data_IF_103251666552
#
_entry.id   IF_103251666552
#
_cell.length_a   1.000
_cell.length_b   1.000
_cell.length_c   1.000
_cell.angle_alpha   90.00
_cell.angle_beta   90.00
_cell.angle_gamma   90.00
#
_symmetry.space_group_name_H-M   'P 1'
#
loop_
_entity.id
_entity.type
_entity.pdbx_description
1 polymer ?
#
# COMPACT_ATOMS: atom_id res chain seq x y z
N UNK A 1 16.75 -19.38 4.93
CA UNK A 1 15.37 -18.07 4.71
C UNK A 1 15.64 -17.80 3.21
N UNK A 2 14.60 -18.13 2.50
CA UNK A 2 14.79 -17.67 0.75
C UNK A 2 14.54 -16.03 1.18
N UNK A 3 16.00 -15.31 1.02
CA UNK A 3 15.75 -13.85 1.49
C UNK A 3 14.72 -13.13 -0.19
N UNK A 4 13.93 -11.97 -0.32
CA UNK A 4 13.28 -11.45 -0.74
C UNK A 4 13.97 -10.83 -2.07
N UNK A 5 14.45 -11.38 -3.52
CA UNK A 5 15.29 -10.78 -4.14
C UNK A 5 14.94 -9.44 -4.90
N UNK A 6 16.07 -8.62 -4.83
CA UNK A 6 15.25 -7.78 -5.47
C UNK A 6 16.30 -7.84 -6.81
N UNK A 7 15.33 -7.20 -8.01
CA UNK A 7 15.76 -7.37 -9.76
C UNK A 7 15.24 -6.18 -10.17
N UNK A 8 15.58 -5.95 -11.24
CA UNK A 8 15.60 -5.02 -12.32
C UNK A 8 15.39 -5.68 -13.71
N UNK A 9 14.02 -5.22 -14.29
CA UNK A 9 14.44 -5.78 -15.29
C UNK A 9 13.41 -4.49 -16.32
N UNK A 10 13.44 -5.01 -17.76
CA UNK A 10 12.79 -4.46 -18.68
C UNK A 10 11.65 -5.09 -19.56
N UNK A 11 10.50 -4.62 -18.89
CA UNK A 11 9.45 -5.56 -19.67
C UNK A 11 8.14 -4.78 -19.59
N UNK A 12 7.19 -5.32 -20.84
CA UNK A 12 6.00 -3.90 -21.18
C UNK A 12 6.14 -2.55 -21.24
N UNK A 13 7.45 -2.33 -21.80
CA UNK A 13 7.77 -0.89 -21.85
C UNK A 13 8.25 0.22 -20.81
N UNK A 14 8.65 -0.52 -19.50
CA UNK A 14 8.37 0.05 -18.41
C UNK A 14 9.88 -0.83 -17.96
N UNK A 15 10.87 0.10 -17.22
CA UNK A 15 12.02 -0.14 -16.08
C UNK A 15 10.84 -0.63 -14.99
N UNK A 16 11.68 -1.85 -14.25
CA UNK A 16 10.52 -2.84 -13.48
C UNK A 16 11.63 -2.75 -12.12
N UNK A 17 11.27 -2.27 -11.37
CA UNK A 17 12.43 -2.54 -9.96
C UNK A 17 11.77 -3.49 -8.55
N UNK A 18 11.54 -4.36 -8.87
CA UNK A 18 11.02 -5.05 -7.61
C UNK A 18 11.86 -5.04 -6.04
N UNK A 19 11.08 -5.30 -5.29
CA UNK A 19 11.29 -5.74 -3.77
C UNK A 19 12.16 -4.69 -3.80
N UNK A 20 12.47 -3.76 -3.93
CA UNK A 20 13.21 -2.59 -3.83
C UNK A 20 13.42 -2.13 -2.02
N UNK A 21 14.70 -1.99 -1.32
CA UNK A 21 14.58 -1.95 0.08
C UNK A 21 14.49 -0.39 0.31
N UNK A 22 13.77 -0.01 1.33
CA UNK A 22 13.98 1.27 2.01
C UNK A 22 13.91 1.28 3.43
N UNK A 23 14.95 1.77 3.83
CA UNK A 23 15.53 1.28 5.17
C UNK A 23 14.41 2.04 6.16
N UNK A 24 14.37 2.02 7.24
CA UNK A 24 13.07 2.77 8.05
C UNK A 24 14.58 3.66 9.59
N UNK A 25 13.93 4.52 10.13
CA UNK A 25 15.17 4.58 10.97
C UNK A 25 15.48 4.00 12.10
N UNK A 26 14.05 3.23 12.32
CA UNK A 26 14.26 1.76 13.82
C UNK A 26 15.13 0.78 12.86
N UNK A 27 15.43 0.58 11.94
CA UNK A 27 16.51 -0.57 11.22
C UNK A 27 15.55 -1.59 10.42
N UNK A 28 14.22 -1.16 10.48
CA UNK A 28 13.26 -2.06 9.66
C UNK A 28 13.18 -1.76 8.24
N UNK A 29 13.45 -2.57 7.53
CA UNK A 29 13.50 -2.59 6.29
C UNK A 29 12.09 -2.81 5.25
N UNK A 30 11.15 -1.86 5.14
CA UNK A 30 10.08 -1.77 4.10
C UNK A 30 10.26 -2.01 2.46
N UNK A 31 9.35 -2.86 1.61
CA UNK A 31 9.65 -3.25 0.31
C UNK A 31 8.92 -2.30 -0.83
N UNK A 32 9.44 -2.00 -1.88
CA UNK A 32 8.67 -1.58 -2.49
C UNK A 32 9.10 -1.54 -4.12
N UNK A 33 7.65 -1.45 -5.32
CA UNK A 33 7.86 -1.81 -6.67
C UNK A 33 8.31 -0.69 -7.52
N UNK A 34 9.20 -0.24 -8.33
CA UNK A 34 9.08 0.52 -8.92
C UNK A 34 9.05 0.36 -10.26
N UNK A 35 7.88 1.14 -11.15
CA UNK A 35 7.66 1.05 -11.99
C UNK A 35 7.74 2.82 -13.01
N UNK A 36 8.98 2.46 -13.71
CA UNK A 36 9.45 3.79 -14.66
C UNK A 36 9.62 3.89 -16.16
N UNK A 37 9.31 5.11 -17.13
CA UNK A 37 10.23 4.96 -17.81
C UNK A 37 11.48 4.26 -18.09
N UNK A 38 11.73 3.58 -19.29
CA UNK A 38 12.70 2.92 -19.86
C UNK A 38 13.72 3.98 -20.04
N UNK A 39 13.77 5.24 -20.73
CA UNK A 39 14.42 6.39 -21.17
C UNK A 39 14.82 7.17 -19.32
N UNK A 40 16.32 7.17 -19.90
CA UNK A 40 17.10 7.72 -18.56
C UNK A 40 16.31 9.20 -18.47
N UNK A 41 15.85 9.67 -17.30
CA UNK A 41 15.65 10.85 -16.94
C UNK A 41 15.01 10.72 -15.20
N UNK A 42 14.53 11.95 -15.45
CA UNK A 42 14.32 12.17 -13.61
C UNK A 42 12.76 12.35 -13.87
N UNK A 43 11.67 11.80 -13.18
CA UNK A 43 10.41 11.48 -13.01
C UNK A 43 9.70 12.28 -11.76
N UNK A 44 8.21 13.09 -12.46
CA UNK A 44 7.56 13.10 -10.95
C UNK A 44 7.03 11.59 -10.28
N UNK A 45 7.12 11.59 -8.83
CA UNK A 45 6.59 10.46 -8.40
C UNK A 45 5.59 10.06 -8.43
N UNK A 46 4.64 8.83 -8.41
CA UNK A 46 3.45 8.35 -7.61
C UNK A 46 3.85 7.51 -6.90
N UNK A 47 3.90 8.47 -5.44
CA UNK A 47 3.29 6.95 -4.66
C UNK A 47 2.18 6.57 -3.89
N UNK A 48 2.17 5.44 -3.58
CA UNK A 48 1.45 4.49 -2.70
C UNK A 48 1.96 3.88 -1.48
N UNK A 49 1.42 3.70 -0.37
CA UNK A 49 1.84 3.47 1.03
C UNK A 49 0.34 2.48 1.32
N UNK A 50 0.82 1.07 2.03
CA UNK A 50 -0.39 0.77 2.55
C UNK A 50 -0.31 -0.98 2.55
N UNK A 51 -1.80 -1.60 3.19
CA UNK A 51 -1.37 -2.81 4.01
C UNK A 51 -2.06 -3.83 2.85
N UNK A 52 -2.38 -3.66 1.45
CA UNK A 52 -2.43 -3.97 0.52
C UNK A 52 -2.25 -5.34 -0.02
N UNK A 53 -0.67 -5.52 -0.04
CA UNK A 53 0.17 -6.28 -0.80
C UNK A 53 0.60 -6.29 -2.09
N UNK A 54 1.09 -5.37 -2.01
CA UNK A 54 1.96 -4.55 -4.08
C UNK A 54 2.05 -5.78 -5.26
N UNK A 55 2.39 -6.75 -4.53
CA UNK A 55 2.12 -8.18 -5.36
C UNK A 55 0.65 -8.62 -5.42
N UNK A 56 0.19 -8.62 -5.02
CA UNK A 56 -1.82 -9.37 -5.27
C UNK A 56 -2.42 -8.23 -6.27
N UNK A 57 -2.62 -9.04 -7.65
CA UNK A 57 -3.07 -8.17 -8.23
C UNK A 57 -4.61 -8.10 -8.13
N UNK A 58 -5.24 -7.06 -8.59
CA UNK A 58 -6.61 -6.93 -8.43
C UNK A 58 -7.32 -8.49 -8.90
N UNK A 59 -7.43 -8.73 -9.83
CA UNK A 59 -8.17 -9.65 -10.13
C UNK A 59 -8.46 -10.78 -9.43
N UNK A 60 -6.80 -11.24 -8.24
CA UNK A 60 -6.87 -12.55 -7.50
C UNK A 60 -7.10 -11.79 -6.03
N UNK A 61 -6.75 -10.50 -5.54
CA UNK A 61 -7.55 -10.05 -4.34
C UNK A 61 -8.65 -9.87 -4.30
N UNK A 62 -9.31 -9.99 -5.08
CA UNK A 62 -10.72 -9.17 -5.34
C UNK A 62 -11.37 -9.24 -6.84
N UNK A 63 -11.41 -10.52 -6.63
CA UNK A 63 -12.37 -10.87 -8.31
C UNK A 63 -14.13 -10.84 -8.36
N UNK A 64 -14.51 -10.48 -7.72
CA UNK A 64 -16.04 -10.21 -7.59
C UNK A 64 -15.56 -8.45 -8.02
N UNK A 65 -14.93 -7.89 -7.41
CA UNK A 65 -14.81 -6.45 -7.66
C UNK A 65 -14.29 -6.54 -9.01
N UNK A 66 -13.57 -6.92 -9.33
CA UNK A 66 -12.77 -6.67 -10.78
C UNK A 66 -13.74 -7.37 -11.74
N UNK A 67 -14.06 -8.22 -11.46
CA UNK A 67 -15.43 -8.71 -12.70
C UNK A 67 -16.51 -7.52 -12.82
N UNK A 68 -17.13 -7.17 -11.61
CA UNK A 68 -17.95 -5.74 -11.75
C UNK A 68 -17.35 -4.85 -12.60
N UNK A 69 -16.53 -4.29 -11.99
CA UNK A 69 -15.44 -3.03 -12.76
C UNK A 69 -15.45 -2.87 -14.12
N UNK A 70 -14.76 -4.16 -14.50
CA UNK A 70 -14.39 -4.88 -16.02
C UNK A 70 -15.69 -4.88 -17.10
N UNK A 71 -17.41 -5.27 -16.30
CA UNK A 71 -17.67 -5.26 -17.11
C UNK A 71 -18.86 -4.21 -17.17
N UNK A 72 -18.70 -3.22 -16.36
CA UNK A 72 -19.67 -2.24 -16.14
C UNK A 72 -19.31 -0.81 -16.27
N UNK A 73 -17.35 -0.67 -16.10
CA UNK A 73 -17.05 0.24 -16.78
C UNK A 73 -15.66 -0.15 -17.81
N UNK A 74 -16.02 -0.74 -18.50
CA UNK A 74 -14.66 -1.11 -19.96
C UNK A 74 -13.97 -0.26 -19.83
N UNK A 75 -14.16 1.03 -19.87
CA UNK A 75 -12.82 2.56 -20.34
C UNK A 75 -11.75 2.23 -19.04
N UNK A 76 -11.96 1.69 -18.02
CA UNK A 76 -11.07 1.47 -16.47
C UNK A 76 -10.06 0.40 -17.35
N UNK A 77 -10.35 -0.60 -17.88
CA UNK A 77 -9.60 -1.69 -18.32
C UNK A 77 -8.47 -1.30 -19.81
N UNK A 78 -9.39 -0.38 -20.12
CA UNK A 78 -9.15 -0.39 -22.04
C UNK A 78 -7.70 0.67 -21.73
N UNK A 79 -6.96 0.35 -22.47
CA UNK A 79 -5.57 0.93 -22.31
C UNK A 79 -4.22 0.34 -21.26
N UNK A 80 -4.61 -0.86 -21.03
CA UNK A 80 -3.60 -1.19 -20.00
C UNK A 80 -3.66 -3.47 -20.63
N UNK A 81 -2.62 -3.93 -20.41
CA UNK A 81 -2.75 -5.11 -20.22
C UNK A 81 -3.41 -5.83 -18.87
N UNK A 82 -3.66 -4.80 -17.71
CA UNK A 82 -4.58 -4.88 -16.69
C UNK A 82 -3.50 -5.67 -15.60
N UNK A 83 -1.79 -5.98 -16.43
CA UNK A 83 -1.59 -7.33 -15.60
C UNK A 83 -1.01 -6.52 -14.17
N UNK A 84 -0.74 -5.35 -13.74
CA UNK A 84 -0.16 -4.69 -13.00
C UNK A 84 -1.49 -3.93 -12.16
N UNK A 85 -2.57 -3.85 -12.59
CA UNK A 85 -3.80 -3.34 -11.62
C UNK A 85 -3.58 -3.66 -10.28
N UNK A 86 -3.55 -3.30 -9.40
CA UNK A 86 -3.59 -3.35 -8.04
C UNK A 86 -5.43 -2.85 -7.11
N UNK A 87 -5.44 -3.25 -6.44
CA UNK A 87 -6.44 -2.61 -5.52
C UNK A 87 -6.22 -1.04 -5.18
N UNK A 88 -7.10 -0.57 -5.61
CA UNK A 88 -7.25 1.16 -5.15
C UNK A 88 -6.04 2.14 -5.39
N UNK A 89 -5.11 1.63 -6.28
CA UNK A 89 -4.02 2.77 -6.66
C UNK A 89 -3.76 2.34 -7.90
N UNK A 90 -3.06 3.41 -8.72
CA UNK A 90 -2.64 3.91 -10.12
C UNK A 90 -2.14 2.64 -10.81
N UNK A 91 -2.91 2.04 -12.22
CA UNK A 91 -2.10 1.57 -12.84
C UNK A 91 -0.62 2.24 -13.47
N UNK A 92 0.29 1.46 -13.40
CA UNK A 92 1.48 2.04 -14.17
C UNK A 92 1.40 1.74 -15.34
N UNK A 93 0.79 1.24 -16.28
CA UNK A 93 0.96 1.01 -17.54
C UNK A 93 0.48 2.08 -18.28
N UNK A 94 -0.70 2.78 -17.38
CA UNK A 94 -1.37 3.91 -17.88
C UNK A 94 -0.16 5.22 -17.31
N UNK A 95 -0.03 5.25 -16.74
CA UNK A 95 0.88 6.56 -15.89
C UNK A 95 2.55 6.59 -16.54
N UNK A 96 3.18 5.22 -16.32
CA UNK A 96 4.41 5.57 -17.09
C UNK A 96 4.76 6.29 -18.09
N UNK A 97 3.87 5.65 -19.35
CA UNK A 97 3.80 6.31 -20.79
C UNK A 97 3.91 7.90 -20.25
N UNK A 98 3.27 8.35 -19.83
CA UNK A 98 3.15 10.00 -19.19
C UNK A 98 4.59 10.49 -18.45
N UNK A 99 5.32 9.98 -18.68
CA UNK A 99 6.93 10.16 -18.10
C UNK A 99 6.34 10.13 -16.68
N UNK A 100 5.60 9.76 -15.36
CA UNK A 100 5.92 9.33 -14.30
C UNK A 100 6.37 7.87 -13.98
N UNK A 101 6.84 8.23 -12.36
CA UNK A 101 7.05 7.03 -12.06
C UNK A 101 6.20 6.31 -11.03
N UNK A 102 5.98 5.39 -11.26
CA UNK A 102 4.91 4.65 -9.92
C UNK A 102 5.66 4.20 -8.80
N UNK A 103 5.76 4.29 -7.36
CA UNK A 103 6.47 3.71 -6.78
C UNK A 103 5.19 2.64 -5.82
N UNK A 104 5.29 1.63 -5.30
CA UNK A 104 3.88 1.05 -4.52
C UNK A 104 4.89 0.18 -3.19
N UNK A 105 4.60 0.82 -1.75
CA UNK A 105 5.34 0.31 -0.95
C UNK A 105 4.09 -0.74 -0.46
N UNK A 106 4.74 -1.95 0.27
CA UNK A 106 4.38 -2.74 1.49
C UNK A 106 4.16 -1.88 2.74
N UNK A 107 2.86 -1.33 3.74
CA UNK A 107 3.33 -1.08 4.63
C UNK A 107 3.97 -1.94 5.66
N UNK A 108 4.52 -1.48 7.08
CA UNK A 108 4.81 -2.20 8.01
C UNK A 108 3.95 -3.82 8.52
N UNK A 109 4.53 -4.84 8.41
CA UNK A 109 3.56 -5.81 8.79
C UNK A 109 2.90 -6.12 7.38
N UNK A 110 2.68 -5.68 6.15
CA UNK A 110 2.33 -6.61 5.11
C UNK A 110 2.84 -6.67 4.12
N UNK A 111 2.60 -7.65 3.32
CA UNK A 111 2.82 -7.95 1.92
C UNK A 111 4.44 -8.72 2.29
N UNK A 112 5.36 -7.90 1.37
CA UNK A 112 6.69 -8.10 1.47
C UNK A 112 7.67 -7.45 2.50
N UNK A 113 6.88 -6.72 3.30
CA UNK A 113 7.33 -5.72 4.49
C UNK A 113 7.17 -6.57 6.15
N UNK A 114 8.21 -6.99 6.62
CA UNK A 114 8.13 -7.09 7.75
C UNK A 114 7.88 -6.04 9.41
N UNK A 115 6.82 -6.58 9.99
CA UNK A 115 7.09 -6.15 11.27
C UNK A 115 5.83 -6.29 11.79
N UNK A 116 5.26 -5.32 12.68
CA UNK A 116 4.31 -5.28 13.29
C UNK A 116 2.72 -4.57 12.87
N UNK A 117 1.86 -4.68 12.43
CA UNK A 117 0.26 -4.07 11.92
C UNK A 117 0.02 -2.90 12.94
N UNK A 118 0.31 -1.74 12.75
CA UNK A 118 -0.62 -0.52 13.57
C UNK A 118 -1.02 0.05 12.24
N UNK A 119 -2.08 -0.03 12.34
CA UNK A 119 -2.90 0.99 11.29
C UNK A 119 -3.13 2.33 11.55
N UNK A 120 -2.36 3.08 10.69
CA UNK A 120 -3.06 4.64 10.84
C UNK A 120 -1.87 5.19 12.19
N UNK A 121 -1.54 4.27 12.93
CA UNK A 121 -0.46 4.30 14.08
C UNK A 121 0.20 5.77 13.67
N UNK A 122 1.07 6.71 15.21
CA UNK A 122 2.22 7.50 14.29
C UNK A 122 3.26 6.97 13.58
N UNK A 123 3.59 5.30 13.97
CA UNK A 123 4.38 4.77 13.28
C UNK A 123 4.51 4.30 11.79
N UNK A 124 3.27 4.33 11.58
CA UNK A 124 3.07 3.85 9.81
C UNK A 124 2.82 5.18 9.40
N UNK A 125 2.33 6.02 10.07
CA UNK A 125 2.79 7.41 9.65
C UNK A 125 4.06 7.82 8.92
N UNK A 126 4.66 8.04 10.30
CA UNK A 126 6.17 8.20 9.93
C UNK A 126 7.16 6.92 9.02
N UNK A 127 7.01 5.80 8.83
CA UNK A 127 7.24 5.34 7.76
C UNK A 127 6.73 5.45 6.53
N UNK A 128 5.13 6.33 6.47
CA UNK A 128 5.08 6.81 5.20
C UNK A 128 5.83 7.71 4.76
N UNK A 129 6.18 8.63 5.54
CA UNK A 129 7.09 10.22 5.47
C UNK A 129 8.26 9.65 4.94
N UNK A 130 9.20 8.90 5.63
CA UNK A 130 9.96 8.31 5.05
C UNK A 130 10.16 7.93 3.76
N UNK A 131 9.34 6.97 3.56
CA UNK A 131 9.13 6.75 1.95
C UNK A 131 9.07 8.33 1.17
N UNK A 132 8.26 8.70 1.58
CA UNK A 132 8.04 9.99 0.66
C UNK A 132 9.50 10.70 0.31
N UNK A 133 10.11 11.09 1.48
CA UNK A 133 11.58 11.31 1.39
C UNK A 133 12.55 10.68 0.80
N UNK A 134 12.29 9.32 1.13
CA UNK A 134 13.53 8.10 0.33
C UNK A 134 12.86 8.41 -1.67
N UNK A 135 11.74 8.56 -1.77
CA UNK A 135 11.55 8.28 -3.19
C UNK A 135 12.10 9.72 -3.82
N UNK A 136 11.13 10.84 -2.93
CA UNK A 136 11.92 12.42 -3.64
C UNK A 136 13.83 12.61 -3.58
N UNK A 137 14.70 11.44 -3.04
CA UNK A 137 16.32 11.75 -3.40
C UNK A 137 16.78 10.72 -4.35
N UNK A 138 15.83 9.94 -4.94
CA UNK A 138 16.50 9.03 -6.18
C UNK A 138 16.39 9.64 -7.37
N UNK A 139 17.88 8.62 -8.29
CA UNK A 139 18.51 9.80 -8.67
C UNK A 139 17.34 9.75 -9.86
N UNK A 140 16.57 9.04 -10.75
CA UNK A 140 15.26 8.98 -11.18
C UNK A 140 14.38 9.93 -11.24
N UNK A 141 14.56 10.51 -9.66
CA UNK A 141 13.17 11.48 -9.16
C UNK A 141 13.60 13.17 -9.23
N UNK A 142 12.45 13.80 -9.62
CA UNK A 142 12.45 15.26 -10.18
C UNK A 142 12.55 15.46 -8.19
N UNK A 143 12.67 14.78 -7.21
CA UNK A 143 12.27 15.35 -6.15
C UNK A 143 10.94 15.91 -5.77
N UNK A 144 9.46 16.00 -6.81
CA UNK A 144 8.22 15.86 -6.67
C UNK A 144 7.24 14.24 -5.96
N UNK A 145 6.90 14.20 -5.18
CA UNK A 145 6.24 13.17 -4.96
C UNK A 145 4.83 13.17 -4.96
N UNK A 146 3.61 13.05 -5.70
CA UNK A 146 2.66 12.86 -5.36
C UNK A 146 2.12 11.43 -4.60
N UNK A 147 0.80 11.78 -4.07
CA UNK A 147 0.10 10.71 -3.68
C UNK A 147 -0.95 10.51 -4.36
N UNK A 148 -1.83 9.20 -4.23
CA UNK A 148 -2.66 8.90 -5.14
C UNK A 148 -3.39 7.71 -4.60
N UNK A 149 -4.71 7.14 -4.02
CA UNK A 149 -4.97 6.42 -3.90
C UNK A 149 -6.67 6.47 -3.08
N UNK A 150 -7.43 5.36 -2.85
CA UNK A 150 -8.81 5.47 -2.59
C UNK A 150 -8.65 4.71 -1.36
N UNK A 151 -9.48 5.13 -0.31
CA UNK A 151 -10.05 4.26 0.98
C UNK A 151 -8.65 4.83 1.72
N UNK A 152 -8.34 3.47 2.38
CA UNK A 152 -6.70 3.53 3.18
C UNK A 152 -5.82 3.79 2.37
N UNK A 153 -5.86 4.36 0.98
CA UNK A 153 -5.06 4.88 0.19
C UNK A 153 -5.07 6.54 -0.02
N UNK A 154 -5.93 6.77 0.63
CA UNK A 154 -6.35 8.37 0.74
C UNK A 154 -6.51 8.85 2.37
N UNK A 155 -7.11 7.50 3.00
CA UNK A 155 -6.83 8.41 4.19
C UNK A 155 -5.67 8.75 4.71
N UNK A 156 -4.49 7.94 4.84
CA UNK A 156 -3.45 7.66 4.95
C UNK A 156 -2.66 9.21 4.81
N UNK A 157 -2.87 9.14 3.70
CA UNK A 157 -2.12 10.61 2.97
C UNK A 157 -2.29 12.00 4.12
N UNK A 158 -3.71 12.16 4.26
CA UNK A 158 -3.84 13.53 5.29
C UNK A 158 -3.20 13.18 6.27
N UNK A 159 -3.12 12.05 7.05
CA UNK A 159 -1.74 11.80 8.56
C UNK A 159 -0.71 12.08 8.25
N UNK A 160 0.19 11.07 6.97
CA UNK A 160 1.08 11.45 6.59
C UNK A 160 1.78 13.22 6.10
N UNK A 161 0.50 14.06 5.50
CA UNK A 161 0.72 15.37 4.98
C UNK A 161 0.51 16.73 6.84
N UNK A 162 0.05 15.97 7.34
CA UNK A 162 0.60 16.52 8.63
C UNK A 162 1.98 16.38 8.90
N UNK A 163 2.64 15.82 8.77
CA UNK A 163 3.88 15.78 8.86
C UNK A 163 4.95 16.66 8.35
N UNK A 164 4.14 17.64 7.08
CA UNK A 164 4.70 17.95 5.83
C UNK A 164 6.44 17.92 5.41
N UNK A 165 5.49 16.21 4.41
CA UNK A 165 7.43 15.87 4.26
C UNK A 165 7.91 17.09 2.90
N UNK A 166 9.13 17.27 2.98
CA UNK A 166 9.25 18.40 1.42
C UNK A 166 9.39 18.09 0.76
N UNK A 167 9.31 16.49 -0.20
CA UNK A 167 9.10 15.95 -1.10
C UNK A 167 7.57 15.95 -1.31
N UNK A 168 6.86 16.14 -0.71
CA UNK A 168 5.39 15.97 -1.01
C UNK A 168 4.91 17.23 -2.13
N UNK A 169 5.00 16.80 -3.05
CA UNK A 169 4.31 17.85 -3.99
C UNK A 169 2.65 17.81 -4.46
N UNK A 170 1.98 16.84 -4.04
CA UNK A 170 0.70 16.68 -4.55
C UNK A 170 0.10 15.25 -3.54
N UNK A 171 -1.74 15.61 -3.50
CA UNK A 171 -2.33 14.59 -2.87
C UNK A 171 -3.85 14.44 -4.33
N UNK A 172 -3.67 13.27 -4.52
CA UNK A 172 -5.39 12.80 -5.07
C UNK A 172 -5.77 12.37 -3.94
N UNK A 173 -6.63 12.41 -3.22
CA UNK A 173 -7.44 11.57 -1.95
C UNK A 173 -9.05 11.35 -2.79
N UNK A 174 -8.47 9.93 -2.81
CA UNK A 174 -10.07 9.40 -3.23
C UNK A 174 -11.34 8.37 -2.10
N UNK A 175 -12.34 8.89 -1.88
CA UNK A 175 -12.87 8.42 -0.75
C UNK A 175 -12.43 8.37 0.54
N UNK A 176 -11.54 8.97 0.57
CA UNK A 176 -11.08 9.56 2.31
C UNK A 176 -11.77 9.86 3.20
N UNK A 177 -11.25 9.88 4.20
CA UNK A 177 -11.94 10.72 6.04
C UNK A 177 -10.79 11.54 6.58
N UNK A 178 -11.00 12.61 6.95
CA UNK A 178 -9.82 13.53 7.86
C UNK A 178 -10.12 13.05 9.38
N UNK A 179 -11.12 12.83 9.84
CA UNK A 179 -11.71 12.65 11.22
C UNK A 179 -11.96 11.07 11.84
N UNK A 180 -10.99 10.16 12.22
CA UNK A 180 -10.84 8.99 12.57
C UNK A 180 -12.21 8.54 13.25
N UNK A 181 -12.63 9.29 14.19
CA UNK A 181 -14.05 8.95 14.88
C UNK A 181 -14.82 9.20 14.06
N UNK A 182 -15.11 10.30 13.99
CA UNK A 182 -16.73 11.02 13.27
C UNK A 182 -16.97 10.10 11.84
N UNK A 183 -15.74 9.88 10.89
CA UNK A 183 -15.68 9.60 9.68
C UNK A 183 -15.30 8.07 9.46
N UNK A 184 -14.86 7.45 10.40
CA UNK A 184 -14.36 6.15 10.46
C UNK A 184 -14.88 4.86 11.31
N UNK A 185 -14.87 5.32 12.59
CA UNK A 185 -15.40 4.09 13.38
C UNK A 185 -16.51 4.70 14.45
N UNK A 186 -17.59 5.78 14.09
CA UNK A 186 -18.11 6.30 14.78
C UNK A 186 -19.13 6.97 14.21
N UNK A 187 -20.00 6.94 13.10
CA UNK A 187 -20.66 7.90 12.29
C UNK A 187 -21.73 8.17 13.27
N UNK A 188 -21.79 9.78 13.96
CA UNK A 188 -22.65 10.19 14.42
C UNK A 188 -22.80 9.58 16.12
N UNK A 189 -21.55 9.23 16.24
CA UNK A 189 -21.28 8.17 18.07
C UNK A 189 -21.82 7.05 18.04
N UNK A 190 -22.21 6.33 16.25
CA UNK A 190 -22.71 5.11 16.40
C UNK A 190 -21.43 4.35 15.95
N UNK A 191 -21.33 3.44 16.18
CA UNK A 191 -19.96 2.55 16.33
C UNK A 191 -20.40 2.00 14.58
N UNK A 192 -19.10 1.88 13.29
CA UNK A 192 -19.11 1.46 12.32
C UNK A 192 -18.93 -0.06 12.45
N UNK A 193 -20.09 -0.77 11.59
CA UNK A 193 -19.31 -2.12 11.55
C UNK A 193 -18.73 -2.39 10.48
N UNK A 194 -18.15 -1.52 9.34
CA UNK A 194 -16.97 -1.92 8.46
C UNK A 194 -16.02 -3.21 8.74
N UNK A 195 -15.42 -2.66 10.23
CA UNK A 195 -13.86 -2.73 10.83
C UNK A 195 -13.75 -4.11 10.53
N UNK A 196 -15.53 -4.96 11.53
CA UNK A 196 -15.08 -6.40 11.93
C UNK A 196 -14.58 -7.28 10.52
N UNK A 197 -15.39 -6.77 9.48
CA UNK A 197 -14.87 -7.39 8.36
C UNK A 197 -13.38 -7.11 7.33
N UNK A 198 -13.45 -5.89 7.67
CA UNK A 198 -12.57 -5.60 6.39
C UNK A 198 -11.17 -5.86 7.20
N UNK A 199 -10.94 -6.13 8.30
CA UNK A 199 -9.60 -6.39 8.94
C UNK A 199 -9.22 -7.54 8.63
N UNK A 200 -10.06 -8.67 8.63
CA UNK A 200 -10.16 -9.88 8.89
C UNK A 200 -9.62 -10.61 7.15
N UNK A 201 -10.66 -9.86 6.17
CA UNK A 201 -10.75 -10.10 4.89
C UNK A 201 -9.63 -9.61 4.25
N UNK A 202 -9.36 -8.51 4.30
CA UNK A 202 -8.60 -7.31 3.55
C UNK A 202 -7.21 -7.17 4.01
N UNK A 203 -6.57 -7.62 5.29
CA UNK A 203 -5.66 -7.19 6.28
C UNK A 203 -4.92 -8.15 6.70
N UNK A 204 -5.57 -9.41 7.49
CA UNK A 204 -5.19 -10.85 7.49
C UNK A 204 -4.97 -11.51 6.37
N UNK A 205 -5.45 -11.42 5.57
CA UNK A 205 -5.02 -12.07 4.17
C UNK A 205 -3.45 -11.83 3.48
N UNK A 206 -3.06 -10.75 4.06
CA UNK A 206 -2.01 -10.80 3.29
C UNK A 206 -1.30 -9.50 3.85
N UNK A 207 -1.25 -10.36 5.55
CA UNK A 207 0.12 -10.34 6.60
C UNK A 207 0.97 -10.98 6.45
N UNK A 208 2.23 -10.11 6.51
CA UNK A 208 3.83 -10.89 6.42
C UNK A 208 3.71 -12.08 6.96
N UNK A 209 4.18 -12.48 6.38
CA UNK A 209 4.59 -14.45 6.81
C UNK A 209 3.14 -15.37 7.37
N UNK A 210 1.86 -14.54 6.19
CA UNK A 210 0.86 -15.90 5.45
C UNK A 210 1.78 -16.39 4.62
N UNK A 211 2.92 -16.18 3.94
CA UNK A 211 3.70 -17.55 3.24
C UNK A 211 2.79 -17.78 2.26
N UNK A 212 3.02 -19.56 1.76
CA UNK A 212 2.15 -20.08 0.87
C UNK A 212 0.47 -19.68 0.99
N UNK A 213 -0.10 -18.91 2.20
CA UNK A 213 -1.58 -19.34 2.20
C UNK A 213 -1.90 -18.00 2.02
N UNK A 214 -0.85 -17.08 1.52
CA UNK A 214 -1.37 -15.58 0.90
C UNK A 214 -0.99 -15.57 -0.75
N UNK A 215 -0.87 -16.77 -1.68
CA UNK A 215 -0.72 -17.24 -3.17
C UNK A 215 0.58 -16.35 -3.22
N UNK A 216 0.66 -16.41 -4.82
CA UNK A 216 1.87 -16.00 -5.13
C UNK A 216 1.45 -14.72 -6.66
N UNK A 217 2.22 -14.16 -6.97
CA UNK A 217 1.80 -13.07 -7.51
C UNK A 217 2.09 -13.58 -8.63
N UNK A 218 0.66 -12.67 -9.94
CA UNK A 218 0.79 -13.74 -10.78
C UNK A 218 2.03 -13.25 -12.51
N UNK A 219 2.86 -12.04 -11.98
CA UNK A 219 3.56 -11.61 -12.55
C UNK A 219 5.24 -12.16 -13.11
N UNK A 220 5.18 -12.71 -11.17
CA UNK A 220 6.52 -13.39 -11.20
C UNK A 220 6.73 -14.67 -10.49
N UNK A 221 5.46 -15.38 -9.68
CA UNK A 221 5.15 -15.95 -9.15
C UNK A 221 6.01 -16.40 -7.56
N UNK A 222 6.87 -15.33 -7.28
CA UNK A 222 6.96 -15.06 -5.54
C UNK A 222 5.51 -15.16 -4.98
N UNK A 223 5.33 -15.12 -3.31
CA UNK A 223 4.94 -15.39 -2.76
C UNK A 223 4.10 -13.61 -2.50
N UNK A 224 2.92 -13.78 -2.26
CA UNK A 224 2.76 -12.06 -2.14
C UNK A 224 3.17 -11.83 -0.92
N UNK A 225 3.24 -12.81 0.24
CA UNK A 225 2.74 -12.12 1.57
C UNK A 225 4.78 -12.04 2.23
N UNK A 226 5.52 -12.21 1.60
CA UNK A 226 6.91 -12.41 2.29
C UNK A 226 7.24 -13.89 2.13
N UNK A 227 8.78 -14.26 2.20
CA UNK A 227 8.92 -15.92 2.23
C UNK A 227 9.09 -16.56 2.93
N UNK A 228 8.64 -16.37 4.03
CA UNK A 228 8.34 -16.74 5.49
C UNK A 228 6.45 -17.28 5.19
N UNK A 229 6.17 -18.37 6.36
CA UNK A 229 4.89 -18.55 6.54
C UNK A 229 5.57 -19.18 8.26
N UNK A 230 4.66 -18.40 8.81
CA UNK A 230 4.39 -18.21 10.31
C UNK A 230 3.21 -19.03 10.75
N UNK A 231 3.34 -19.60 11.89
CA UNK A 231 2.33 -19.81 12.59
C UNK A 231 0.62 -18.61 13.34
N UNK A 232 0.20 -19.06 13.24
CA UNK A 232 -1.32 -18.21 13.49
C UNK A 232 -1.53 -17.53 15.07
N UNK A 233 -0.08 -17.76 16.20
CA UNK A 233 0.33 -17.22 17.10
C UNK A 233 1.27 -16.44 16.76
N UNK A 234 2.42 -16.45 16.08
CA UNK A 234 3.17 -15.50 15.63
C UNK A 234 2.71 -14.43 14.96
N UNK A 235 1.56 -14.58 13.83
CA UNK A 235 0.72 -13.35 13.18
C UNK A 235 0.41 -12.77 14.26
N UNK A 236 -0.56 -13.24 14.91
CA UNK A 236 -1.49 -12.88 15.99
C UNK A 236 -0.04 -11.32 16.25
N UNK A 237 0.70 -12.00 17.18
CA UNK A 237 2.11 -11.28 17.92
C UNK A 237 2.29 -10.28 17.02
N UNK A 238 2.10 -10.09 15.72
CA UNK A 238 2.65 -9.01 14.84
C UNK A 238 1.51 -8.26 13.86
N UNK A 239 0.37 -7.98 15.05
CA UNK A 239 -0.59 -7.07 14.59
C UNK A 239 -0.82 -6.69 15.97
N UNK A 240 -1.71 -5.32 16.01
CA UNK A 240 -2.16 -4.77 16.82
C UNK A 240 -3.73 -5.29 16.72
N UNK A 241 -4.65 -4.95 18.33
CA UNK A 241 -6.09 -5.61 18.03
C UNK A 241 -6.60 -4.85 17.65
N UNK A 242 -6.91 -4.43 16.09
CA UNK A 242 -7.30 -3.46 15.92
C UNK A 242 -8.85 -3.08 16.20
N UNK A 243 -9.91 -4.07 15.70
CA UNK A 243 -11.23 -4.17 15.87
C UNK A 243 -11.24 -3.99 17.65
N UNK A 244 -10.40 -4.76 18.61
CA UNK A 244 -10.65 -4.69 20.05
C UNK A 244 -10.50 -3.00 20.52
N UNK A 245 -9.12 -2.25 19.91
CA UNK A 245 -9.29 -0.68 20.16
C UNK A 245 -10.30 -0.17 19.73
N UNK A 246 -10.96 -0.24 18.86
CA UNK A 246 -11.98 0.76 18.36
C UNK A 246 -13.04 0.38 19.68
N UNK A 247 -13.26 -0.84 20.32
CA UNK A 247 -14.33 -1.10 20.89
C UNK A 247 -14.15 -0.74 22.37
N UNK A 248 -13.02 -0.53 22.77
CA UNK A 248 -12.30 0.20 24.10
C UNK A 248 -12.34 1.57 24.69
N UNK A 249 -12.70 2.33 22.53
CA UNK A 249 -12.50 3.80 22.66
C UNK A 249 -14.33 4.06 22.16
N UNK A 250 -15.57 4.15 22.82
CA UNK A 250 -16.39 4.07 22.33
C UNK A 250 -16.35 5.92 22.01
N UNK A 251 -15.77 6.48 22.66
CA UNK A 251 -15.94 7.99 22.49
C UNK A 251 -14.82 8.65 22.14
N UNK A 252 -15.05 9.68 21.04
CA UNK A 252 -14.11 10.42 20.82
C UNK A 252 -13.03 11.17 21.87
N UNK A 253 -12.06 10.24 22.09
CA UNK A 253 -10.84 10.43 22.89
C UNK A 253 -9.54 10.67 22.07
N UNK A 254 -8.36 10.45 22.87
CA UNK A 254 -6.97 10.47 22.36
C UNK A 254 -6.58 9.48 21.57
N UNK A 255 -7.38 8.18 21.49
CA UNK A 255 -7.18 7.20 20.63
C UNK A 255 -7.33 7.46 19.36
N UNK A 256 -8.18 8.62 18.95
CA UNK A 256 -8.60 9.08 17.57
C UNK A 256 -8.13 9.80 17.16
N UNK A 257 -7.38 10.84 18.08
CA UNK A 257 -6.50 12.00 17.68
C UNK A 257 -5.13 11.86 17.70
#
# INVERSE_FOLDING_TARGET
>A
MAALQERSEVRDGMRIDWNVPIAMDDGLVLRADIFRPVKDGRYPVLLTYGPYAKNLAFQDGYPSAWNIMAQKHPDVTAGSSNKYQNWEVVDPEKWVPHDYACVRVDSRGAGCSPGVIDHFSPRETKDFYDCIEWAGVQPWSTGKVGLNGISYFGINQWHVASLQPPHLAAMCIWEGSADWYRDMTHHGGILSTFWENWFDMQVKTVQYGVGERGGRSRIHGELVCGPETLSDAELAKNRTDFGGNILRHPMDDKYHR
#
